data_IF_141039781141
#
_entry.id   IF_141039781141
#
_cell.length_a   1.000
_cell.length_b   1.000
_cell.length_c   1.000
_cell.angle_alpha   90.00
_cell.angle_beta   90.00
_cell.angle_gamma   90.00
#
_symmetry.space_group_name_H-M   'P 1'
#
loop_
_entity.id
_entity.type
_entity.pdbx_description
1 polymer ?
#
# COMPACT_ATOMS: atom_id res chain seq x y z
N UNK A 1 -1.68 7.53 -14.30
CA UNK A 1 -2.31 8.34 -15.68
C UNK A 1 -1.64 7.64 -16.92
N UNK A 2 -0.97 6.30 -17.03
CA UNK A 2 -0.20 5.30 -17.63
C UNK A 2 -0.82 4.25 -17.66
N UNK A 3 -1.90 3.94 -16.87
CA UNK A 3 -2.28 2.49 -16.51
C UNK A 3 -3.57 2.29 -17.28
N UNK A 4 -3.29 0.86 -18.21
CA UNK A 4 -4.22 0.23 -18.89
C UNK A 4 -5.24 -0.30 -18.70
N UNK A 5 -6.26 -0.56 -18.82
CA UNK A 5 -7.75 -0.56 -18.75
C UNK A 5 -7.79 -2.14 -18.83
N UNK A 6 -7.06 -2.83 -19.85
CA UNK A 6 -7.13 -4.48 -20.21
C UNK A 6 -5.87 -4.67 -20.08
N UNK A 7 -5.69 -5.98 -19.29
CA UNK A 7 -6.08 -6.27 -18.22
C UNK A 7 -6.67 -5.29 -16.81
N UNK A 8 -8.41 -5.59 -16.51
CA UNK A 8 -8.28 -4.37 -15.63
C UNK A 8 -7.55 -4.39 -14.32
N UNK A 9 -7.23 -3.04 -13.49
CA UNK A 9 -6.70 -3.34 -12.38
C UNK A 9 -7.17 -3.75 -11.34
N UNK A 10 -6.55 -4.57 -10.38
CA UNK A 10 -7.52 -5.34 -8.98
C UNK A 10 -6.32 -4.63 -8.04
N UNK A 11 -7.23 -4.74 -6.62
CA UNK A 11 -6.52 -4.63 -5.55
C UNK A 11 -6.81 -5.80 -4.43
N UNK A 12 -6.32 -6.34 -3.60
CA UNK A 12 -6.57 -7.50 -2.49
C UNK A 12 -6.17 -7.03 -1.70
N UNK A 13 -6.31 -7.81 -0.29
CA UNK A 13 -5.43 -8.35 1.10
C UNK A 13 -5.29 -9.23 0.42
N UNK A 14 -3.29 -9.09 0.62
CA UNK A 14 -2.32 -10.27 0.13
C UNK A 14 -1.72 -11.25 1.61
N UNK A 15 -1.97 -10.48 2.74
CA UNK A 15 -1.94 -11.34 4.09
C UNK A 15 -2.39 -9.87 5.21
N UNK A 16 -2.30 -10.67 6.47
CA UNK A 16 -2.96 -10.44 8.06
C UNK A 16 -1.66 -10.35 8.15
N UNK A 17 -0.49 -9.74 8.37
CA UNK A 17 0.57 -9.67 8.94
C UNK A 17 0.90 -8.69 10.74
N UNK A 18 1.92 -9.27 11.57
CA UNK A 18 2.20 -9.15 12.64
C UNK A 18 1.32 -7.58 13.14
N UNK A 19 2.06 -6.50 12.25
CA UNK A 19 1.68 -4.94 12.53
C UNK A 19 1.20 -4.84 11.21
N UNK A 20 0.24 -4.94 10.35
CA UNK A 20 0.01 -4.42 9.08
C UNK A 20 -0.98 -5.41 8.40
N UNK A 21 -2.26 -4.89 7.40
CA UNK A 21 -2.45 -5.50 6.63
C UNK A 21 -2.06 -5.00 5.33
N UNK A 22 -1.47 -6.56 4.60
CA UNK A 22 -0.50 -5.96 3.26
C UNK A 22 -1.93 -5.75 2.10
N UNK A 23 -1.84 -4.99 1.09
CA UNK A 23 -2.14 -4.84 -0.06
C UNK A 23 -1.45 -5.58 -1.33
N UNK A 24 -1.92 -6.39 -1.94
CA UNK A 24 -1.33 -5.83 -3.52
C UNK A 24 -2.21 -5.52 -4.47
N UNK A 25 -1.60 -4.48 -5.28
CA UNK A 25 -1.93 -4.15 -6.44
C UNK A 25 -1.25 -4.43 -7.43
N UNK A 26 -2.71 -4.62 -8.69
CA UNK A 26 -2.32 -5.09 -10.13
C UNK A 26 -2.58 -4.18 -11.13
N UNK A 27 -1.54 -4.01 -11.49
CA UNK A 27 -1.68 -2.60 -12.35
C UNK A 27 -0.97 -2.69 -13.64
N UNK A 28 -1.47 -2.60 -15.00
CA UNK A 28 -0.74 -3.31 -16.08
C UNK A 28 0.13 -1.76 -16.40
N UNK A 29 1.02 -1.84 -17.22
CA UNK A 29 1.44 -0.13 -18.16
C UNK A 29 2.20 -0.72 -19.34
N UNK A 30 2.53 0.06 -20.31
CA UNK A 30 3.62 -0.22 -21.13
C UNK A 30 4.55 0.04 -20.52
N UNK A 31 6.02 -0.77 -21.12
CA UNK A 31 7.45 -1.13 -20.41
C UNK A 31 7.85 -0.09 -20.12
N UNK A 32 7.50 1.14 -21.53
CA UNK A 32 8.04 2.86 -21.49
C UNK A 32 7.81 3.46 -20.09
N UNK A 33 6.36 3.28 -19.06
CA UNK A 33 6.06 4.00 -18.68
C UNK A 33 5.44 3.39 -16.94
N UNK A 34 6.45 1.83 -16.89
CA UNK A 34 6.67 1.22 -15.36
C UNK A 34 6.66 2.08 -14.94
N UNK A 35 8.33 2.79 -14.59
CA UNK A 35 8.89 3.45 -13.40
C UNK A 35 7.61 4.50 -12.97
N UNK A 36 7.57 5.83 -14.33
CA UNK A 36 6.40 6.75 -13.89
C UNK A 36 5.18 6.00 -13.16
N UNK A 37 4.49 4.76 -13.74
CA UNK A 37 3.32 4.90 -13.18
C UNK A 37 3.60 4.08 -11.82
N UNK A 38 4.89 3.05 -11.58
CA UNK A 38 4.96 2.77 -10.40
C UNK A 38 4.99 3.55 -9.06
N UNK A 39 6.15 4.56 -9.62
CA UNK A 39 6.40 5.97 -8.42
C UNK A 39 4.91 7.08 -8.09
N UNK A 40 4.58 7.15 -9.23
CA UNK A 40 3.08 8.15 -9.33
C UNK A 40 2.26 7.25 -8.18
N UNK A 41 2.05 6.00 -8.68
CA UNK A 41 0.88 5.27 -7.56
C UNK A 41 1.61 5.33 -6.35
N UNK A 42 2.76 5.00 -5.62
CA UNK A 42 3.07 5.01 -4.16
C UNK A 42 2.41 6.34 -3.61
N UNK A 43 3.45 7.39 -4.39
CA UNK A 43 3.12 8.93 -4.35
C UNK A 43 1.44 9.10 -3.60
N UNK A 44 0.99 8.60 -4.78
CA UNK A 44 -0.80 9.03 -4.84
C UNK A 44 -1.32 8.38 -3.72
N UNK A 45 -1.18 7.21 -3.08
CA UNK A 45 -1.43 5.98 -2.55
C UNK A 45 -1.10 6.68 -0.80
N UNK A 46 -0.30 7.11 -0.73
CA UNK A 46 0.62 7.83 0.33
C UNK A 46 -0.15 8.89 0.51
N UNK A 47 -0.16 10.14 -0.24
CA UNK A 47 -1.40 11.32 -0.08
C UNK A 47 -2.68 11.00 0.45
N UNK A 48 -3.27 9.89 -0.42
CA UNK A 48 -4.34 10.08 -0.38
C UNK A 48 -4.76 9.19 1.32
N UNK A 49 -3.84 8.11 1.79
CA UNK A 49 -3.97 7.73 2.62
C UNK A 49 -3.96 8.65 4.00
N UNK A 50 -2.88 9.59 3.84
CA UNK A 50 -2.54 10.79 5.00
C UNK A 50 -4.34 11.25 4.95
N UNK A 51 -4.68 11.76 3.38
CA UNK A 51 -6.01 13.00 3.58
C UNK A 51 -6.92 12.09 4.33
N UNK A 52 -7.12 10.86 3.97
CA UNK A 52 -8.10 10.00 4.14
C UNK A 52 -7.75 9.35 5.97
N UNK A 53 -6.66 9.48 6.60
CA UNK A 53 -6.48 9.54 8.14
C UNK A 53 -6.20 7.88 8.80
N UNK A 54 -5.63 7.39 7.22
CA UNK A 54 -5.27 6.28 7.14
C UNK A 54 -3.70 6.41 7.54
N UNK A 55 -3.03 5.95 8.56
CA UNK A 55 -2.09 5.62 9.32
C UNK A 55 -0.93 4.48 8.64
N UNK A 56 0.42 4.55 8.12
CA UNK A 56 0.83 3.26 7.82
C UNK A 56 1.65 2.61 9.38
N UNK A 57 1.35 1.71 9.82
CA UNK A 57 1.74 1.02 11.18
C UNK A 57 3.41 1.17 10.98
N UNK A 58 4.12 1.74 12.43
CA UNK A 58 5.66 1.44 12.93
C UNK A 58 5.25 -0.52 13.10
N UNK A 59 5.98 -0.92 13.46
CA UNK A 59 5.93 -1.80 14.48
C UNK A 59 5.81 -1.98 15.70
N UNK A 60 4.69 -2.43 15.97
CA UNK A 60 4.26 -2.00 17.45
C UNK A 60 5.09 -3.10 18.32
N UNK A 61 5.20 -2.56 20.03
CA UNK A 61 5.50 -3.38 20.74
C UNK A 61 4.33 -3.50 22.24
N UNK A 62 4.16 -4.54 22.40
CA UNK A 62 3.45 -4.48 23.70
C UNK A 62 4.18 -4.62 25.08
N UNK A 63 3.79 -3.95 25.66
CA UNK A 63 4.87 -4.02 27.40
C UNK A 63 3.96 -4.18 28.44
N UNK A 64 3.98 -5.28 29.13
CA UNK A 64 3.47 -5.40 30.40
C UNK A 64 4.35 -5.31 31.41
N UNK A 65 4.60 -4.18 32.26
CA UNK A 65 4.93 -3.85 33.67
C UNK A 65 4.55 -4.80 34.62
N UNK A 66 4.95 -5.71 35.10
CA UNK A 66 4.75 -6.21 36.63
C UNK A 66 5.64 -5.46 37.36
N UNK A 67 4.96 -4.81 38.45
CA UNK A 67 5.48 -3.87 40.02
C UNK A 67 5.33 -5.31 40.94
N UNK A 68 6.32 -5.41 41.60
CA UNK A 68 6.25 -6.46 43.01
C UNK A 68 6.18 -5.39 43.98
#
# INVERSE_FOLDING_TARGET
PTALQDPAPAVFVNELADNSVNFTLRVWSKTEHYWNTHFYLIEQIKLTFDKEGIEIPFPQRDVHIISK
#
